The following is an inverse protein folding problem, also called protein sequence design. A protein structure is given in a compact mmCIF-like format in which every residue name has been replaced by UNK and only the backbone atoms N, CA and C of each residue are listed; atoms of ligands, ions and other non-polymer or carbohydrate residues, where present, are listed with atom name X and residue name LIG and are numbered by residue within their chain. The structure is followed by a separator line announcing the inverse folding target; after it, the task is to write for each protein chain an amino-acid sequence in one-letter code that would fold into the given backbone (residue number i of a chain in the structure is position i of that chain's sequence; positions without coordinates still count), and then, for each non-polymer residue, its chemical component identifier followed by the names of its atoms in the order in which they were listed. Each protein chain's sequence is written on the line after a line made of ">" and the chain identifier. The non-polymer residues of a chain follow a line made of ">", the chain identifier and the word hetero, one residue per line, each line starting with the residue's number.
data_IF_558203033880
#
_entry.id   IF_558203033880
#
_cell.length_a   1.000
_cell.length_b   1.000
_cell.length_c   1.000
_cell.angle_alpha   90.00
_cell.angle_beta   90.00
_cell.angle_gamma   90.00
#
_symmetry.space_group_name_H-M   'P 1'
#
loop_
_entity.id
_entity.type
_entity.pdbx_description
1 polymer ?
#
# COMPACT_ATOMS: atom_id res chain seq x y z
N UNK A 1 -5.52 -4.34 46.91
CA UNK A 1 -4.81 -3.38 45.68
C UNK A 1 -5.27 -2.63 44.70
N UNK A 2 -5.04 -1.37 45.05
CA UNK A 2 -5.58 -0.59 43.69
C UNK A 2 -4.36 -0.57 42.80
N UNK A 3 -4.50 -1.26 41.54
CA UNK A 3 -3.88 -1.17 39.97
C UNK A 3 -3.42 0.38 39.69
N UNK A 4 -1.96 0.70 40.16
CA UNK A 4 -1.70 1.35 39.26
C UNK A 4 -2.02 2.01 38.29
N UNK A 5 -2.23 3.24 37.53
CA UNK A 5 -2.55 3.43 36.13
C UNK A 5 -1.95 2.91 35.51
N UNK A 6 -2.06 2.50 34.18
CA UNK A 6 -1.62 1.53 33.55
C UNK A 6 -0.68 2.46 33.01
N UNK A 7 0.19 2.39 32.61
CA UNK A 7 1.35 3.41 31.82
C UNK A 7 0.84 3.67 30.40
N UNK A 8 0.95 4.88 29.81
CA UNK A 8 0.35 4.97 28.65
C UNK A 8 1.01 4.64 27.39
N UNK A 9 1.92 4.31 27.56
CA UNK A 9 3.30 3.57 26.43
C UNK A 9 2.82 2.16 25.96
N UNK A 10 1.90 1.33 26.62
CA UNK A 10 1.16 -0.04 26.68
C UNK A 10 0.01 0.52 25.72
N UNK A 11 -0.49 1.67 25.52
CA UNK A 11 -1.59 2.07 24.47
C UNK A 11 -0.84 2.88 23.48
N UNK A 12 0.30 3.60 23.71
CA UNK A 12 0.49 4.06 22.64
C UNK A 12 1.23 3.29 21.62
N UNK A 13 2.60 2.30 22.17
CA UNK A 13 3.55 1.74 20.90
C UNK A 13 3.13 0.87 20.24
N UNK A 14 1.90 0.40 21.11
CA UNK A 14 1.04 -1.09 19.37
C UNK A 14 -0.01 -0.21 18.84
N UNK A 15 -0.27 1.02 19.45
CA UNK A 15 -1.05 2.25 18.33
C UNK A 15 -0.18 2.62 16.99
N UNK A 16 0.55 2.69 17.25
CA UNK A 16 1.69 3.58 16.43
C UNK A 16 2.38 2.67 15.91
N UNK A 17 3.14 1.47 16.48
CA UNK A 17 3.47 0.13 15.64
C UNK A 17 2.60 -0.35 14.74
N UNK A 18 0.96 -0.03 14.87
CA UNK A 18 0.34 -0.78 14.21
C UNK A 18 0.46 -0.06 12.36
N UNK A 19 0.64 1.50 12.92
CA UNK A 19 0.80 2.51 11.64
C UNK A 19 2.21 2.29 10.96
N UNK A 20 2.94 2.14 11.80
CA UNK A 20 4.47 1.78 11.32
C UNK A 20 4.20 0.39 10.43
N UNK A 21 3.91 -0.85 10.58
CA UNK A 21 3.66 -1.65 10.32
C UNK A 21 3.33 -1.65 8.75
N UNK A 22 1.83 -1.52 8.70
CA UNK A 22 0.83 -1.05 7.46
C UNK A 22 1.71 0.03 7.13
N UNK A 23 1.95 0.84 7.37
CA UNK A 23 2.66 1.72 6.06
C UNK A 23 3.88 1.22 5.66
N UNK A 24 4.83 0.69 6.57
CA UNK A 24 5.73 -0.08 5.64
C UNK A 24 5.30 -1.02 4.95
N UNK A 25 4.38 -2.21 5.01
CA UNK A 25 3.77 -2.95 4.06
C UNK A 25 3.49 -2.62 2.91
N UNK A 26 3.02 -1.26 2.85
CA UNK A 26 2.25 -0.52 1.46
C UNK A 26 4.02 -0.12 0.94
N UNK A 27 4.56 0.30 1.67
CA UNK A 27 5.87 0.94 1.07
C UNK A 27 6.42 -0.64 -0.38
N UNK A 28 6.29 -1.29 0.44
CA UNK A 28 7.09 -2.82 0.06
C UNK A 28 6.07 -3.67 -1.19
N UNK A 29 4.97 -3.49 -0.62
CA UNK A 29 4.18 -3.84 -1.94
C UNK A 29 3.86 -2.88 -2.93
N UNK A 30 3.95 -1.67 -2.89
CA UNK A 30 3.61 -0.64 -4.48
C UNK A 30 5.05 -0.80 -4.55
N UNK A 31 6.26 -0.49 -4.43
CA UNK A 31 7.73 -0.46 -4.67
C UNK A 31 7.83 -1.79 -5.01
N UNK A 32 7.69 -3.16 -4.97
CA UNK A 32 7.50 -4.69 -5.76
C UNK A 32 7.07 -3.79 -7.07
N UNK A 33 5.48 -3.81 -7.41
CA UNK A 33 4.80 -3.35 -8.56
C UNK A 33 5.41 -2.44 -9.38
N UNK A 34 6.09 -1.81 -8.86
CA UNK A 34 6.52 -0.85 -9.82
C UNK A 34 8.12 -1.37 -10.27
N UNK A 35 8.18 -2.16 -9.77
CA UNK A 35 9.79 -3.08 -9.80
C UNK A 35 9.51 -3.84 -10.73
N UNK A 36 8.53 -4.96 -10.35
CA UNK A 36 8.09 -5.98 -11.44
C UNK A 36 8.01 -5.61 -13.00
N UNK A 37 6.45 -4.04 -13.13
CA UNK A 37 6.27 -3.49 -14.52
C UNK A 37 7.93 -2.96 -15.13
N UNK A 38 8.41 -2.15 -14.55
CA UNK A 38 9.87 -2.27 -15.15
C UNK A 38 10.75 -2.81 -15.74
N UNK A 39 11.18 -4.30 -15.10
CA UNK A 39 11.69 -5.32 -15.05
C UNK A 39 11.15 -6.18 -16.00
N UNK A 40 9.62 -6.14 -16.27
CA UNK A 40 8.92 -6.83 -17.48
C UNK A 40 9.15 -5.85 -18.70
N UNK A 41 8.98 -4.53 -18.57
CA UNK A 41 9.25 -3.55 -19.59
C UNK A 41 10.70 -4.11 -20.20
N UNK A 42 11.79 -3.95 -19.41
CA UNK A 42 13.18 -4.38 -19.50
C UNK A 42 13.01 -5.57 -20.41
N UNK A 43 12.66 -6.65 -20.11
CA UNK A 43 12.55 -7.94 -20.52
C UNK A 43 12.21 -8.55 -22.14
N UNK A 44 11.07 -7.50 -22.10
CA UNK A 44 10.35 -7.24 -23.21
C UNK A 44 11.13 -6.17 -24.22
N UNK A 45 12.29 -5.63 -23.59
CA UNK A 45 13.08 -4.90 -24.79
C UNK A 45 14.25 -5.84 -25.41
N UNK A 46 14.69 -6.76 -24.12
CA UNK A 46 15.82 -7.53 -24.73
C UNK A 46 15.07 -9.06 -25.34
N UNK A 47 14.07 -9.47 -25.59
CA UNK A 47 13.16 -10.42 -26.07
C UNK A 47 13.54 -10.37 -27.74
N UNK A 48 13.44 -11.35 -28.31
CA UNK A 48 13.47 -11.71 -29.61
C UNK A 48 12.00 -11.05 -30.52
N UNK A 49 11.14 -10.96 -29.12
CA UNK A 49 9.73 -9.98 -29.51
C UNK A 49 9.85 -8.59 -29.55
N UNK A 50 11.27 -8.32 -29.38
CA UNK A 50 11.11 -6.55 -29.06
C UNK A 50 10.26 -6.17 -30.26
N UNK A 51 9.52 -5.01 -29.90
CA UNK A 51 8.54 -4.09 -30.71
C UNK A 51 7.52 -4.68 -31.46
N UNK A 52 6.88 -5.77 -30.67
CA UNK A 52 5.73 -6.67 -30.81
C UNK A 52 4.42 -6.02 -30.39
N UNK A 53 4.66 -5.83 -28.95
CA UNK A 53 3.59 -5.18 -28.64
C UNK A 53 4.12 -4.36 -27.14
N UNK A 54 3.67 -3.49 -27.15
CA UNK A 54 4.04 -2.44 -26.11
C UNK A 54 2.96 -2.47 -24.66
N UNK A 55 3.63 -2.25 -23.34
CA UNK A 55 2.73 -2.27 -22.08
C UNK A 55 2.24 -1.45 -21.27
N UNK A 56 0.94 -0.63 -21.53
CA UNK A 56 0.38 -0.21 -20.62
C UNK A 56 0.02 -0.46 -19.71
N UNK A 57 0.41 0.73 -18.66
CA UNK A 57 0.08 0.67 -17.18
C UNK A 57 -1.29 1.20 -17.20
N UNK A 58 -1.77 1.87 -17.89
CA UNK A 58 -2.93 2.44 -17.73
C UNK A 58 -3.27 3.13 -16.38
N UNK A 59 -2.27 3.89 -15.68
CA UNK A 59 -2.02 4.72 -14.49
C UNK A 59 -1.45 3.66 -13.48
N UNK A 60 -1.52 2.41 -13.32
CA UNK A 60 -1.48 1.53 -12.57
C UNK A 60 0.25 2.01 -11.52
N UNK A 61 1.00 2.25 -12.35
CA UNK A 61 2.24 2.48 -11.59
C UNK A 61 2.13 4.31 -11.26
N UNK A 62 1.35 5.13 -11.01
CA UNK A 62 0.97 6.35 -10.85
C UNK A 62 -0.40 5.93 -9.40
N UNK A 63 -0.79 5.07 -9.09
CA UNK A 63 -1.55 4.83 -8.09
C UNK A 63 -0.28 4.10 -7.08
N UNK A 64 0.16 3.04 -7.63
CA UNK A 64 1.46 2.89 -6.84
C UNK A 64 2.31 3.60 -6.45
N UNK A 65 2.86 4.74 -7.13
CA UNK A 65 3.62 5.75 -6.74
C UNK A 65 2.66 6.63 -5.54
N UNK A 66 1.73 7.07 -5.98
CA UNK A 66 0.88 7.57 -5.17
C UNK A 66 0.57 6.85 -3.19
N UNK A 67 0.89 5.23 -3.20
CA UNK A 67 0.64 4.40 -1.95
C UNK A 67 1.79 4.42 -1.46
N UNK A 68 3.34 4.61 -2.18
CA UNK A 68 4.62 4.75 -1.86
C UNK A 68 4.50 5.91 -1.09
N UNK A 69 4.30 7.04 -1.39
CA UNK A 69 4.72 8.03 -1.01
C UNK A 69 4.02 8.08 0.35
N UNK A 70 2.58 7.81 0.15
CA UNK A 70 1.62 7.64 1.27
C UNK A 70 2.39 7.05 2.46
N UNK A 71 2.80 5.51 1.81
CA UNK A 71 2.98 4.59 2.84
C UNK A 71 5.09 5.72 3.53
N UNK A 72 5.38 6.12 2.49
CA UNK A 72 6.86 6.45 3.00
C UNK A 72 6.28 8.00 4.35
N UNK A 73 5.52 8.52 3.94
CA UNK A 73 5.17 9.73 4.71
C UNK A 73 4.81 8.91 5.91
N UNK A 74 3.48 8.19 6.05
CA UNK A 74 3.13 7.54 7.25
C UNK A 74 4.10 6.33 8.03
N UNK A 75 4.89 5.90 7.36
CA UNK A 75 6.06 5.54 8.10
C UNK A 75 7.18 6.22 8.78
N UNK A 76 7.34 7.34 8.12
CA UNK A 76 8.46 8.45 8.83
C UNK A 76 7.26 9.63 10.17
N UNK A 77 6.11 9.65 10.00
CA UNK A 77 5.33 10.14 10.71
C UNK A 77 4.90 9.02 12.11
N UNK A 78 5.16 7.78 11.93
CA UNK A 78 4.84 7.07 12.94
C UNK A 78 6.18 6.61 13.37
N UNK A 79 7.39 6.78 13.40
CA UNK A 79 8.53 6.57 13.68
C UNK A 79 8.70 7.85 15.23
N UNK A 80 8.82 9.09 14.32
CA UNK A 80 8.69 10.11 15.53
C UNK A 80 7.66 10.10 16.39
N UNK A 81 6.34 9.60 15.90
CA UNK A 81 4.95 9.06 17.50
C UNK A 81 6.19 8.24 18.32
N UNK A 82 6.63 7.61 17.92
CA UNK A 82 7.33 6.29 18.48
C UNK A 82 7.96 6.87 19.11
N UNK A 83 8.90 7.56 18.66
CA UNK A 83 10.15 8.08 19.79
C UNK A 83 9.61 9.04 20.41
N UNK A 84 8.64 9.70 20.31
CA UNK A 84 7.95 11.12 20.99
C UNK A 84 7.17 10.01 21.81
N UNK A 85 6.33 8.98 21.82
CA UNK A 85 5.85 8.04 23.09
C UNK A 85 7.09 7.43 23.95
N UNK A 86 7.72 7.27 23.44
CA UNK A 86 9.48 7.06 24.23
C UNK A 86 9.58 7.39 25.61
N UNK A 87 9.70 8.80 24.76
CA UNK A 87 10.71 9.90 25.23
C UNK A 87 9.50 9.98 26.54
N UNK A 88 8.41 10.83 25.95
CA UNK A 88 7.56 11.47 26.47
C UNK A 88 7.01 10.27 27.62
N UNK A 89 6.73 9.24 27.75
CA UNK A 89 5.76 8.39 28.75
C UNK A 89 7.58 7.76 29.64
N UNK A 90 8.18 7.37 29.10
CA UNK A 90 9.87 7.04 29.80
C UNK A 90 10.18 6.83 31.18
N UNK A 91 9.16 8.78 31.40
CA UNK A 91 9.20 9.01 32.93
C UNK A 91 8.30 8.74 33.40
N UNK A 92 7.28 9.13 32.96
CA UNK A 92 5.60 9.09 33.53
C UNK A 92 4.74 7.89 33.84
N UNK A 93 4.26 7.61 34.95
CA UNK A 93 3.42 7.20 35.40
C UNK A 93 2.10 7.28 35.50
N UNK A 94 1.70 7.25 34.27
CA UNK A 94 -0.09 7.38 34.22
C UNK A 94 -0.63 8.81 34.60
N UNK A 95 0.21 10.25 34.10
CA UNK A 95 -0.47 10.91 33.86
C UNK A 95 -0.87 11.85 32.99
N UNK A 96 -1.83 11.40 32.47
CA UNK A 96 -2.61 12.29 31.41
C UNK A 96 -2.67 13.75 31.86
N UNK A 97 -1.77 14.70 32.21
CA UNK A 97 -1.87 15.63 33.04
C UNK A 97 -1.66 16.88 32.22
N UNK A 98 -2.08 16.71 30.95
CA UNK A 98 -2.06 18.00 30.10
C UNK A 98 -0.81 18.36 29.77
N UNK A 99 0.39 18.00 30.56
CA UNK A 99 2.14 18.28 30.51
C UNK A 99 2.43 17.63 29.17
N UNK A 100 2.41 18.31 28.11
CA UNK A 100 2.77 17.37 26.71
C UNK A 100 1.71 17.33 25.55
N UNK A 101 0.84 17.97 26.06
CA UNK A 101 -0.46 17.90 24.63
C UNK A 101 0.15 18.51 23.63
N UNK A 102 0.92 19.56 24.02
CA UNK A 102 1.36 19.96 22.47
C UNK A 102 2.18 19.27 21.44
N UNK A 103 2.86 18.45 21.73
CA UNK A 103 3.38 17.66 20.84
C UNK A 103 2.36 16.44 20.26
N UNK A 104 1.86 15.99 21.13
CA UNK A 104 0.30 15.56 20.55
C UNK A 104 -0.44 15.64 19.83
N UNK A 105 -0.94 17.09 20.11
CA UNK A 105 -1.72 18.03 18.43
C UNK A 105 -1.41 17.92 17.89
N UNK A 106 0.46 18.60 17.41
CA UNK A 106 0.94 18.06 16.18
C UNK A 106 1.34 17.01 15.87
N UNK A 107 1.30 15.96 16.17
CA UNK A 107 1.22 14.61 15.98
C UNK A 107 -0.36 14.23 15.07
N UNK A 108 -1.27 14.94 16.18
CA UNK A 108 -2.79 14.22 15.78
C UNK A 108 -3.11 15.09 14.76
N UNK A 109 -2.50 16.35 14.41
CA UNK A 109 -2.51 17.35 12.83
C UNK A 109 -2.09 16.35 11.82
N UNK A 110 -1.11 15.92 12.09
CA UNK A 110 -0.10 15.15 11.33
C UNK A 110 -1.20 13.91 10.98
N UNK A 111 -1.32 13.01 11.86
CA UNK A 111 -2.14 12.07 11.61
C UNK A 111 -3.16 12.26 10.57
N UNK A 112 -4.13 13.59 11.28
CA UNK A 112 -5.36 13.89 10.47
C UNK A 112 -5.30 14.32 8.64
N UNK A 113 -4.13 14.83 8.35
CA UNK A 113 -3.55 15.18 7.06
C UNK A 113 -3.03 13.55 6.67
N UNK A 114 -2.41 13.00 6.97
CA UNK A 114 -2.38 11.51 6.84
C UNK A 114 -3.88 10.93 6.95
N UNK A 115 -4.42 10.74 7.69
CA UNK A 115 -5.72 10.00 7.59
C UNK A 115 -6.37 10.37 5.88
N UNK A 116 -6.16 11.90 5.70
CA UNK A 116 -7.39 12.30 4.89
C UNK A 116 -6.32 11.90 3.16
N UNK A 117 -4.88 11.69 2.77
CA UNK A 117 -4.08 11.14 1.93
C UNK A 117 -4.48 9.60 2.01
N UNK A 118 -4.89 8.77 3.23
CA UNK A 118 -4.67 7.50 2.98
C UNK A 118 -6.43 7.50 2.56
N UNK A 119 -6.99 7.92 3.14
CA UNK A 119 -8.54 7.63 2.52
C UNK A 119 -8.61 8.35 0.81
N UNK A 120 -7.72 8.86 0.30
CA UNK A 120 -7.46 9.52 -0.95
C UNK A 120 -6.91 8.33 -1.40
N UNK A 121 -5.92 7.49 -1.31
CA UNK A 121 -5.03 6.48 -2.00
C UNK A 121 -5.96 5.11 -1.62
N UNK A 122 -6.26 5.06 -0.80
CA UNK A 122 -6.98 4.00 -0.70
C UNK A 122 -8.25 3.64 -1.74
N UNK A 123 -9.26 4.43 -1.46
CA UNK A 123 -9.90 4.75 -2.32
C UNK A 123 -9.77 5.04 -3.98
N UNK A 124 -8.66 5.25 -4.41
CA UNK A 124 -7.85 5.67 -5.62
C UNK A 124 -7.85 4.26 -6.30
N UNK A 125 -6.99 3.63 -5.14
CA UNK A 125 -6.79 2.36 -5.20
C UNK A 125 -7.59 0.92 -5.68
N UNK A 126 -8.33 0.87 -4.57
CA UNK A 126 -9.81 0.25 -4.51
C UNK A 126 -10.47 0.41 -5.91
N UNK A 127 -11.06 1.45 -6.58
CA UNK A 127 -11.38 2.35 -7.98
C UNK A 127 -10.52 1.69 -9.37
N UNK A 128 -9.19 1.02 -9.01
CA UNK A 128 -8.12 1.07 -10.01
C UNK A 128 -8.35 -0.19 -10.09
N UNK A 129 -8.12 -1.16 -8.72
CA UNK A 129 -8.49 -2.55 -8.87
C UNK A 129 -10.09 -3.10 -9.79
N UNK A 130 -10.91 -2.23 -9.60
CA UNK A 130 -12.30 -2.17 -10.51
C UNK A 130 -12.37 -1.78 -12.03
N UNK A 131 -11.77 -0.39 -12.07
CA UNK A 131 -11.96 -0.16 -13.25
C UNK A 131 -10.72 0.00 -14.17
N UNK A 132 -9.47 0.23 -14.25
CA UNK A 132 -8.86 -0.11 -15.23
C UNK A 132 -7.65 -0.89 -14.39
N UNK A 133 -7.54 -1.57 -15.85
CA UNK A 133 -6.66 -3.00 -15.78
C UNK A 133 -5.52 -2.18 -17.43
N UNK A 134 -4.22 -3.38 -17.11
CA UNK A 134 -3.14 -2.85 -18.39
C UNK A 134 -3.70 -3.45 -19.46
N UNK A 135 -2.92 -3.04 -20.10
CA UNK A 135 -3.48 -3.25 -21.81
C UNK A 135 -2.15 -3.71 -22.44
N UNK A 136 -2.20 -4.13 -23.77
CA UNK A 136 -1.17 -4.33 -24.77
C UNK A 136 -1.56 -3.44 -25.67
N UNK A 137 -0.84 -2.06 -25.88
CA UNK A 137 -1.04 -1.92 -27.31
C UNK A 137 -0.05 -2.38 -28.54
N UNK A 138 -0.01 -1.74 -29.70
CA UNK A 138 0.47 -1.96 -31.14
C UNK A 138 2.10 -1.44 -31.02
N UNK A 139 3.20 -2.33 -31.01
CA UNK A 139 4.29 -1.99 -31.22
C UNK A 139 4.85 -1.72 -32.36
N UNK A 140 5.87 -1.09 -32.65
CA UNK A 140 6.82 -0.93 -33.95
C UNK A 140 6.85 -2.46 -35.10
N UNK A 141 6.55 -3.51 -34.52
CA UNK A 141 6.54 -4.79 -35.11
C UNK A 141 5.43 -6.00 -35.44
N UNK A 142 4.80 -4.89 -34.64
CA UNK A 142 3.59 -6.01 -34.67
C UNK A 142 2.71 -6.37 -35.75
N UNK A 143 2.20 -7.63 -35.93
CA UNK A 143 1.75 -8.36 -36.58
C UNK A 143 0.80 -9.13 -36.61
N UNK A 144 -0.44 -9.26 -37.74
CA UNK A 144 -1.25 -10.50 -37.18
C UNK A 144 -1.57 -11.09 -38.22
N UNK A 145 -1.95 -12.16 -38.29
CA UNK A 145 -2.61 -12.72 -36.67
C UNK A 145 -1.53 -13.62 -36.13
N UNK A 146 -1.47 -13.24 -34.90
CA UNK A 146 -0.44 -13.78 -33.70
C UNK A 146 -0.11 -15.35 -33.93
N UNK A 147 0.75 -15.89 -34.58
CA UNK A 147 1.66 -17.09 -34.03
C UNK A 147 1.70 -17.70 -33.05
N UNK A 148 1.53 -18.93 -32.65
CA UNK A 148 1.78 -19.90 -31.79
C UNK A 148 2.89 -19.14 -30.95
N UNK A 149 4.13 -18.78 -31.12
CA UNK A 149 5.04 -17.60 -30.23
C UNK A 149 5.07 -16.58 -29.86
N UNK A 150 4.39 -15.77 -30.34
CA UNK A 150 3.84 -14.35 -30.61
C UNK A 150 2.70 -14.52 -28.82
N UNK A 151 1.73 -15.58 -28.74
CA UNK A 151 0.78 -16.08 -27.82
C UNK A 151 1.47 -16.67 -26.98
N UNK A 152 1.95 -17.79 -26.59
CA UNK A 152 2.92 -18.02 -25.96
C UNK A 152 4.08 -16.72 -24.87
N UNK A 153 4.09 -15.46 -25.36
CA UNK A 153 4.88 -14.52 -25.14
C UNK A 153 3.85 -13.78 -23.81
N UNK A 154 2.83 -13.55 -24.75
CA UNK A 154 1.63 -12.62 -24.29
C UNK A 154 1.17 -13.33 -23.03
N UNK A 155 1.05 -14.71 -22.77
CA UNK A 155 0.69 -15.22 -21.84
C UNK A 155 1.68 -15.17 -20.74
N UNK A 156 3.23 -15.47 -21.04
CA UNK A 156 4.15 -15.46 -20.33
C UNK A 156 4.09 -13.84 -19.59
N UNK A 157 3.56 -12.51 -20.39
CA UNK A 157 3.67 -11.19 -19.89
C UNK A 157 2.77 -11.26 -19.08
N UNK A 158 1.56 -11.89 -19.08
CA UNK A 158 0.28 -12.00 -18.06
C UNK A 158 0.83 -12.98 -16.92
N UNK A 159 1.49 -14.10 -16.90
CA UNK A 159 1.79 -14.86 -15.66
C UNK A 159 2.27 -13.71 -14.44
N UNK A 160 3.68 -13.02 -15.81
CA UNK A 160 4.55 -12.48 -14.34
C UNK A 160 4.01 -11.34 -13.80
N UNK A 161 2.63 -10.92 -14.28
CA UNK A 161 1.87 -9.71 -13.88
C UNK A 161 1.08 -10.18 -12.94
N UNK A 162 0.48 -10.92 -12.95
CA UNK A 162 -0.17 -12.08 -12.13
C UNK A 162 0.17 -12.61 -10.97
N UNK A 163 1.25 -13.09 -11.02
CA UNK A 163 2.26 -13.93 -9.99
C UNK A 163 2.82 -12.86 -9.36
N UNK A 164 3.34 -11.90 -9.93
CA UNK A 164 4.73 -11.25 -9.55
C UNK A 164 5.92 -11.55 -9.04
N UNK A 165 6.47 -12.45 -10.54
CA UNK A 165 7.36 -13.30 -10.31
C UNK A 165 7.68 -13.22 -11.73
N UNK A 166 8.95 -12.36 -11.89
CA UNK A 166 9.04 -11.50 -12.84
C UNK A 166 10.61 -12.94 -13.12
N UNK A 167 10.97 -12.86 -14.90
CA UNK A 167 11.88 -13.58 -15.36
C UNK A 167 12.33 -13.32 -16.74
N UNK A 168 13.10 -13.93 -17.28
CA UNK A 168 13.24 -14.08 -18.27
C UNK A 168 11.57 -14.44 -19.48
N UNK A 169 11.57 -13.46 -20.48
CA UNK A 169 10.26 -14.19 -21.11
C UNK A 169 11.03 -15.04 -22.58
N UNK A 170 10.56 -16.02 -21.57
CA UNK A 170 10.94 -17.44 -22.69
C UNK A 170 9.79 -17.92 -22.73
N UNK A 171 9.96 -18.34 -24.62
CA UNK A 171 8.59 -18.84 -25.09
C UNK A 171 9.18 -20.31 -24.37
N UNK A 172 8.01 -20.56 -23.50
CA UNK A 172 8.11 -22.36 -22.51
C UNK A 172 7.95 -23.24 -23.73
N UNK A 173 9.58 -23.46 -24.39
CA UNK A 173 8.76 -25.05 -25.00
C UNK A 173 9.65 -26.11 -23.76
N UNK A 174 9.05 -26.83 -23.73
CA UNK A 174 8.92 -28.07 -22.88
C UNK A 174 10.52 -28.56 -23.26
N UNK A 175 11.04 -28.90 -22.05
CA UNK A 175 12.67 -30.02 -21.98
C UNK A 175 12.40 -31.02 -23.02
N UNK A 176 13.29 -30.43 -23.87
CA UNK A 176 12.88 -32.42 -25.15
C UNK A 176 11.95 -32.49 -26.29
N UNK A 177 11.02 -30.96 -26.29
CA UNK A 177 10.19 -30.66 -27.31
C UNK A 177 10.58 -29.60 -28.15
N UNK A 178 10.71 -29.84 -29.25
CA UNK A 178 10.78 -29.06 -30.88
C UNK A 178 9.94 -28.55 -31.14
N UNK A 179 8.46 -27.93 -30.59
CA UNK A 179 7.66 -26.71 -30.86
C UNK A 179 6.82 -26.23 -29.32
N UNK A 180 6.42 -25.40 -29.31
CA UNK A 180 5.44 -24.96 -28.22
C UNK A 180 4.35 -26.09 -28.39
N UNK A 181 3.68 -26.83 -27.54
CA UNK A 181 2.66 -27.43 -27.32
C UNK A 181 1.25 -26.15 -27.21
N UNK A 182 0.47 -26.54 -28.08
CA UNK A 182 -0.91 -25.66 -27.70
C UNK A 182 -1.60 -25.96 -26.56
N UNK A 183 -1.26 -27.11 -26.05
CA UNK A 183 -2.41 -27.30 -24.77
C UNK A 183 -1.74 -26.46 -23.60
N UNK A 184 -0.83 -25.90 -23.63
CA UNK A 184 -0.05 -25.46 -22.50
C UNK A 184 -0.57 -23.93 -22.91
N UNK A 185 -1.04 -23.49 -23.31
CA UNK A 185 -1.67 -22.30 -23.97
C UNK A 185 -3.40 -21.65 -23.38
N UNK A 186 -4.02 -22.78 -23.03
CA UNK A 186 -5.29 -22.83 -22.38
C UNK A 186 -5.84 -21.89 -23.32
N UNK A 187 -6.73 -20.79 -22.69
CA UNK A 187 -7.27 -19.93 -23.58
C UNK A 187 -6.34 -19.05 -24.23
N UNK A 188 -5.00 -18.65 -24.16
CA UNK A 188 -4.46 -17.82 -24.69
C UNK A 188 -4.05 -18.61 -26.22
N UNK A 189 -4.51 -19.90 -26.48
CA UNK A 189 -4.55 -20.28 -27.72
C UNK A 189 -5.04 -20.52 -28.73
N UNK A 190 -5.86 -19.57 -28.49
CA UNK A 190 -7.40 -18.73 -29.26
C UNK A 190 -7.41 -17.50 -29.80
N UNK A 191 -5.89 -16.51 -28.48
CA UNK A 191 -5.87 -15.16 -29.43
C UNK A 191 -5.08 -15.07 -30.21
N UNK A 192 -5.14 -14.62 -31.45
CA UNK A 192 -5.00 -13.97 -32.61
C UNK A 192 -4.74 -12.86 -33.50
N UNK A 193 -5.46 -11.96 -32.48
CA UNK A 193 -5.45 -10.37 -32.40
C UNK A 193 -5.02 -9.65 -31.33
N UNK A 194 -4.35 -8.41 -31.39
CA UNK A 194 -4.68 -7.14 -29.89
C UNK A 194 -5.74 -7.55 -28.97
N UNK A 195 -6.77 -7.39 -29.50
CA UNK A 195 -8.47 -7.32 -28.81
C UNK A 195 -9.04 -8.44 -28.27
N UNK A 196 -8.71 -9.34 -28.56
CA UNK A 196 -8.54 -10.99 -27.76
C UNK A 196 -7.70 -10.90 -26.91
N UNK A 197 -6.21 -10.36 -27.31
CA UNK A 197 -5.38 -10.43 -26.24
C UNK A 197 -5.44 -9.49 -24.58
N UNK A 198 -6.30 -8.29 -24.98
CA UNK A 198 -6.92 -7.44 -23.83
C UNK A 198 -7.91 -8.32 -23.64
N UNK A 199 -8.72 -8.32 -24.29
CA UNK A 199 -10.18 -9.28 -23.26
C UNK A 199 -10.06 -10.28 -21.82
N UNK A 200 -8.39 -10.95 -22.30
CA UNK A 200 -8.25 -12.10 -21.17
C UNK A 200 -7.72 -11.55 -19.92
N UNK A 201 -6.53 -10.26 -19.66
CA UNK A 201 -6.68 -9.84 -18.94
C UNK A 201 -7.64 -9.01 -18.28
N UNK A 202 -8.52 -8.76 -18.67
CA UNK A 202 -9.84 -8.26 -18.75
C UNK A 202 -10.83 -8.96 -17.79
N UNK A 203 -10.48 -10.01 -17.98
CA UNK A 203 -11.54 -11.65 -17.30
C UNK A 203 -10.68 -11.73 -16.69
N UNK A 204 -9.67 -12.07 -15.83
CA UNK A 204 -8.55 -12.58 -14.78
C UNK A 204 -8.05 -11.90 -13.69
N UNK A 205 -8.01 -10.44 -14.05
CA UNK A 205 -7.37 -9.24 -13.23
C UNK A 205 -8.32 -9.52 -11.74
N UNK A 206 -9.71 -10.01 -11.36
CA UNK A 206 -10.66 -10.01 -10.41
C UNK A 206 -9.70 -11.31 -9.72
N UNK A 207 -9.05 -12.14 -10.12
CA UNK A 207 -7.96 -12.93 -9.80
C UNK A 207 -6.93 -13.02 -9.15
N UNK A 208 -6.49 -11.90 -9.52
CA UNK A 208 -5.31 -10.78 -8.59
C UNK A 208 -4.99 -11.08 -7.34
N UNK A 209 -4.76 -12.17 -6.17
CA UNK A 209 -4.66 -11.88 -5.16
C UNK A 209 -3.39 -10.86 -4.34
N UNK A 210 -2.53 -10.86 -5.11
CA UNK A 210 -1.99 -9.35 -4.85
C UNK A 210 -2.15 -8.06 -4.60
N UNK A 211 -3.18 -7.75 -5.94
CA UNK A 211 -4.17 -6.62 -5.92
C UNK A 211 -4.85 -6.15 -4.25
N UNK A 212 -5.71 -7.50 -4.92
CA UNK A 212 -6.64 -7.79 -3.59
C UNK A 212 -5.50 -7.44 -2.06
N UNK A 213 -5.13 -7.98 -2.21
CA UNK A 213 -3.92 -7.81 -0.55
C UNK A 213 -3.67 -6.79 -0.52
N UNK A 214 -3.25 -5.63 -1.71
CA UNK A 214 -2.86 -4.61 -1.51
C UNK A 214 -3.90 -3.31 -0.83
N UNK A 215 -5.65 -3.77 -1.37
CA UNK A 215 -6.24 -2.88 -1.16
C UNK A 215 -6.58 -3.02 0.14
N UNK A 216 -6.71 -4.38 0.74
CA UNK A 216 -7.08 -4.78 2.32
C UNK A 216 -6.25 -4.08 3.40
N UNK A 217 -4.96 -3.92 2.84
CA UNK A 217 -3.51 -3.29 3.55
C UNK A 217 -3.49 -1.74 3.28
N UNK A 218 -4.36 -1.45 2.15
CA UNK A 218 -4.52 -0.23 2.06
C UNK A 218 -5.54 0.71 3.20
N UNK A 219 -6.50 0.03 3.34
CA UNK A 219 -7.47 0.04 4.42
C UNK A 219 -7.23 0.26 6.22
N UNK A 220 -6.63 -0.82 6.03
CA UNK A 220 -5.64 -1.27 7.43
C UNK A 220 -4.80 -0.04 7.82
N UNK A 221 -4.08 0.35 6.79
CA UNK A 221 -3.43 1.75 7.47
C UNK A 221 -4.16 2.59 7.13
N UNK A 222 -5.52 3.00 6.68
CA UNK A 222 -6.32 4.13 6.43
C UNK A 222 -6.57 3.79 8.28
N UNK A 223 -7.50 2.89 8.62
CA UNK A 223 -7.93 2.83 9.90
C UNK A 223 -7.21 2.97 11.09
N UNK A 224 -6.20 2.22 11.13
CA UNK A 224 -4.75 2.18 11.83
C UNK A 224 -4.81 4.09 12.61
N UNK A 225 -3.95 4.42 11.58
CA UNK A 225 -3.78 5.99 11.51
C UNK A 225 -4.85 7.36 11.61
N UNK A 226 -6.13 6.84 11.50
CA UNK A 226 -7.59 7.50 11.89
C UNK A 226 -7.55 6.96 13.30
N UNK A 227 -7.48 5.87 14.00
CA UNK A 227 -7.75 5.45 15.12
C UNK A 227 -6.50 5.73 16.34
N UNK A 228 -5.16 6.17 15.68
CA UNK A 228 -4.49 6.96 16.43
C UNK A 228 -5.08 8.41 16.53
N UNK A 229 -5.23 9.05 15.38
CA UNK A 229 -5.65 10.46 15.13
C UNK A 229 -6.55 10.46 16.27
N UNK A 230 -7.59 9.56 16.04
CA UNK A 230 -9.05 9.90 17.14
C UNK A 230 -8.54 9.83 18.60
N UNK A 231 -7.61 8.88 18.87
CA UNK A 231 -7.26 9.18 20.25
C UNK A 231 -6.57 10.08 20.56
N UNK A 232 -5.80 10.57 19.93
CA UNK A 232 -4.47 11.73 20.04
C UNK A 232 -5.17 13.14 19.99
N UNK A 233 -5.99 13.33 19.18
CA UNK A 233 -6.65 14.37 18.71
C UNK A 233 -8.17 14.89 19.08
N UNK A 234 -8.90 13.95 18.83
CA UNK A 234 -10.73 14.40 19.04
C UNK A 234 -10.48 13.52 20.34
N UNK A 235 -10.33 12.27 21.20
CA UNK A 235 -10.66 12.40 22.01
C UNK A 235 -10.38 13.06 23.84
N UNK A 236 -9.45 13.87 23.38
CA UNK A 236 -9.02 14.74 24.31
C UNK A 236 -10.44 15.71 24.59
N UNK A 237 -10.14 16.72 23.08
CA UNK A 237 -11.58 17.47 23.32
C UNK A 237 -12.67 16.69 23.50
N UNK A 238 -13.71 15.70 23.40
CA UNK A 238 -14.77 15.19 23.40
C UNK A 238 -14.85 14.68 25.59
N UNK A 239 -13.57 14.74 26.30
CA UNK A 239 -13.44 13.85 27.47
C UNK A 239 -13.37 15.25 28.10
N UNK A 240 -12.88 16.26 27.72
CA UNK A 240 -12.70 17.41 28.15
C UNK A 240 -14.46 18.18 27.84
N UNK A 241 -14.88 18.06 26.95
CA UNK A 241 -16.78 18.46 27.39
C UNK A 241 -17.38 17.64 27.94
N UNK A 242 -17.27 16.63 28.01
CA UNK A 242 -17.66 15.38 28.86
C UNK A 242 -17.52 15.44 30.28
N UNK A 243 -16.72 16.87 30.66
CA UNK A 243 -15.79 16.45 32.34
C UNK A 243 -15.55 15.54 32.80
N UNK A 244 -14.83 15.01 31.81
CA UNK A 244 -14.62 13.08 32.23
C UNK A 244 -12.97 13.66 32.61
N UNK A 245 -11.92 14.55 32.12
CA UNK A 245 -10.68 14.95 32.51
C UNK A 245 -10.79 15.34 33.90
N UNK A 246 -10.12 14.94 34.68
CA UNK A 246 -9.47 15.32 36.20
C UNK A 246 -8.47 16.79 35.67
N UNK A 247 -9.41 17.88 35.79
CA UNK A 247 -8.29 18.82 35.95
C UNK A 247 -7.49 18.98 37.07
N UNK A 248 -6.10 19.44 36.76
CA UNK A 248 -5.14 19.24 37.64
C UNK A 248 -5.29 20.23 39.00
N UNK A 249 -5.29 19.81 39.82
CA UNK A 249 -5.99 20.41 40.71
C UNK A 249 -4.82 21.92 41.30
N UNK A 250 -5.26 23.23 41.36
CA UNK A 250 -4.62 24.02 41.17
C UNK A 250 -3.82 23.80 43.12
N UNK A 251 -2.46 24.00 42.51
CA UNK A 251 -2.13 24.17 43.87
C UNK A 251 -2.30 25.48 45.09
N UNK A 252 -3.45 25.42 45.84
CA UNK A 252 -3.61 26.54 46.58
C UNK A 252 -2.55 26.50 47.56
N UNK A 253 -1.34 27.31 47.36
CA UNK A 253 -0.54 27.52 48.39
C UNK A 253 0.65 27.75 47.61
N UNK A 254 1.04 29.68 47.78
CA UNK A 254 2.32 29.95 47.17
C UNK A 254 1.98 31.74 47.16
N UNK A 255 1.22 31.93 48.14
CA UNK A 255 0.78 33.46 48.09
C UNK A 255 0.07 33.40 49.60
N UNK A 256 1.27 33.95 50.42
CA UNK A 256 0.24 34.02 51.51
C UNK A 256 2.02 34.10 52.55
N UNK A 257 3.04 34.95 52.36
CA UNK A 257 3.90 35.02 53.79
C UNK A 257 3.91 36.46 53.45
N UNK A 258 4.06 37.24 55.50
CA UNK A 258 3.69 38.12 55.69
C UNK A 258 4.66 38.40 55.26
#
# INVERSE_FOLDING_TARGET
>A
MARGPFPPQLVELPLLGAVLGFTAAMMGISGADIYDFQDIRSHMRYSRFNGFVNLEDNGILQVDLLMLIAGAIGFLTALIGLFLAARQFGKRRGEYSGKGTGAWLIMGLLLLAESGLWAGTAAAYTAFTVTRKFSFSRGPNYSEPFNLAQQAYLRSIFQQLTTGVTGPLTVLTLPGATGIDGAYLGEWGTVYNIDQANALPNRYLDYSNKWKAATAISWFALGSTFLVMVVHFALPFVWKWLGLLRQPKHQKGYYNEV
#
